data_IF_960709139918
#
_entry.id   IF_960709139918
#
_cell.length_a   1.000
_cell.length_b   1.000
_cell.length_c   1.000
_cell.angle_alpha   90.00
_cell.angle_beta   90.00
_cell.angle_gamma   90.00
#
_symmetry.space_group_name_H-M   'P 1'
#
loop_
_entity.id
_entity.type
_entity.pdbx_description
1 polymer ?
#
# COMPACT_ATOMS: atom_id res chain seq x y z
N UNK A 1 -6.22 -10.55 19.44
CA UNK A 1 -6.92 -10.44 17.83
C UNK A 1 -6.51 -11.39 17.08
N UNK A 2 -5.24 -12.06 17.05
CA UNK A 2 -5.23 -13.64 16.67
C UNK A 2 -4.91 -14.29 17.66
N UNK A 3 -4.90 -15.73 17.41
CA UNK A 3 -4.05 -17.13 18.22
C UNK A 3 -3.67 -18.14 17.06
N UNK A 4 -2.51 -18.52 17.48
CA UNK A 4 -1.25 -19.25 16.59
C UNK A 4 -1.73 -19.17 15.46
N UNK A 5 -1.60 -18.14 14.60
CA UNK A 5 -1.74 -17.88 12.91
C UNK A 5 -0.22 -18.50 12.62
N UNK A 6 -0.46 -19.17 11.29
CA UNK A 6 1.07 -19.24 10.84
C UNK A 6 0.77 -19.15 9.33
N UNK A 7 1.81 -18.15 8.64
CA UNK A 7 1.80 -18.42 7.59
C UNK A 7 3.16 -17.81 6.89
N UNK A 8 2.75 -18.01 5.69
CA UNK A 8 4.18 -17.20 4.99
C UNK A 8 3.95 -17.07 3.11
N UNK A 9 4.51 -16.20 2.80
CA UNK A 9 4.08 -15.49 1.84
C UNK A 9 5.00 -15.69 0.44
N UNK A 10 4.76 -16.53 -0.01
CA UNK A 10 6.14 -16.56 -1.17
C UNK A 10 5.93 -15.33 -2.71
N UNK A 11 7.07 -15.38 -2.68
CA UNK A 11 7.36 -14.26 -3.75
C UNK A 11 6.07 -14.41 -4.86
N UNK A 12 5.97 -12.69 -5.32
CA UNK A 12 4.73 -13.19 -6.46
C UNK A 12 3.19 -13.54 -5.93
N UNK A 13 3.15 -13.90 -4.39
CA UNK A 13 2.04 -14.61 -3.97
C UNK A 13 1.07 -13.44 -3.88
N UNK A 14 -0.30 -13.47 -3.84
CA UNK A 14 -1.16 -12.78 -3.74
C UNK A 14 -2.09 -13.11 -2.98
N UNK A 15 -2.77 -12.45 -1.63
CA UNK A 15 -3.40 -13.04 -0.51
C UNK A 15 -4.58 -11.98 -0.23
N UNK A 16 -5.38 -12.44 -0.26
CA UNK A 16 -6.56 -11.41 0.25
C UNK A 16 -6.90 -11.74 1.78
N UNK A 17 -7.07 -11.02 2.52
CA UNK A 17 -7.47 -10.93 3.90
C UNK A 17 -9.03 -10.27 3.68
N UNK A 18 -9.67 -11.63 4.16
CA UNK A 18 -11.24 -11.08 4.82
C UNK A 18 -12.10 -10.93 5.93
N UNK A 19 -12.85 -10.54 6.87
CA UNK A 19 -13.29 -10.44 7.61
C UNK A 19 -14.43 -9.24 7.91
N UNK A 20 -14.72 -9.23 9.03
CA UNK A 20 -15.55 -8.41 9.63
C UNK A 20 -14.78 -6.81 10.17
N UNK A 21 -15.65 -6.43 10.25
CA UNK A 21 -15.29 -4.93 11.14
C UNK A 21 -13.94 -5.06 12.63
N UNK A 22 -13.29 -5.18 12.80
CA UNK A 22 -12.58 -5.54 14.12
C UNK A 22 -11.86 -6.85 14.18
N UNK A 23 -11.95 -7.35 12.75
CA UNK A 23 -11.51 -8.83 12.71
C UNK A 23 -9.72 -8.71 12.78
N UNK A 24 -9.09 -7.50 13.05
CA UNK A 24 -7.80 -7.36 13.18
C UNK A 24 -6.71 -7.38 11.61
N UNK A 25 -7.53 -6.82 10.42
CA UNK A 25 -7.41 -6.96 9.20
C UNK A 25 -6.37 -5.83 9.52
N UNK A 26 -6.70 -4.51 9.72
CA UNK A 26 -5.65 -3.31 10.16
C UNK A 26 -4.55 -3.74 10.67
N UNK A 27 -4.49 -4.33 11.71
CA UNK A 27 -3.03 -4.52 12.92
C UNK A 27 -2.39 -5.97 11.85
N UNK A 28 -2.87 -6.63 10.83
CA UNK A 28 -1.86 -7.35 10.50
C UNK A 28 -1.10 -5.93 9.29
N UNK A 29 -1.84 -5.03 8.38
CA UNK A 29 -1.05 -4.00 8.03
C UNK A 29 -0.26 -3.50 8.91
N UNK A 30 -0.49 -2.67 10.09
CA UNK A 30 0.16 -1.88 10.80
C UNK A 30 1.67 -2.86 11.30
N UNK A 31 1.50 -4.30 11.71
CA UNK A 31 2.44 -4.88 11.45
C UNK A 31 3.51 -5.31 10.33
N UNK A 32 2.93 -5.08 9.43
CA UNK A 32 3.80 -4.70 7.72
C UNK A 32 4.45 -3.47 8.15
N UNK A 33 4.14 -2.71 8.31
CA UNK A 33 4.77 -1.13 8.23
C UNK A 33 5.18 -1.03 9.65
N UNK A 34 5.93 -2.31 10.20
CA UNK A 34 6.48 -1.94 11.74
C UNK A 34 5.88 -0.80 12.91
N UNK A 35 4.89 -0.51 12.49
CA UNK A 35 3.90 0.55 13.49
C UNK A 35 3.10 -0.57 14.63
N UNK A 36 3.08 -1.93 14.45
CA UNK A 36 2.40 -2.56 15.62
C UNK A 36 3.61 -4.21 15.92
N UNK A 37 3.88 -4.06 17.09
CA UNK A 37 4.78 -5.35 17.39
C UNK A 37 3.67 -6.60 17.57
N UNK A 38 4.07 -8.05 17.65
CA UNK A 38 3.25 -9.19 17.76
C UNK A 38 3.25 -9.05 19.38
N UNK A 39 2.18 -9.21 20.42
CA UNK A 39 2.42 -9.65 21.45
C UNK A 39 3.61 -10.78 22.17
N UNK A 40 3.20 -11.98 21.14
CA UNK A 40 3.71 -13.34 21.16
C UNK A 40 3.99 -13.63 19.73
N UNK A 41 5.17 -14.28 19.22
CA UNK A 41 5.50 -14.98 18.22
C UNK A 41 6.71 -14.14 17.40
N UNK A 42 5.96 -14.15 16.21
CA UNK A 42 7.71 -13.20 15.14
C UNK A 42 6.67 -12.89 14.39
N UNK A 43 6.78 -11.68 13.85
CA UNK A 43 6.63 -11.31 12.29
C UNK A 43 7.32 -10.72 11.84
N UNK A 44 7.52 -11.63 10.61
CA UNK A 44 9.29 -10.93 9.69
C UNK A 44 8.70 -10.58 8.58
N UNK A 45 8.96 -9.05 8.48
CA UNK A 45 9.52 -8.49 6.90
C UNK A 45 10.85 -8.90 6.01
N UNK A 46 10.47 -9.31 4.74
CA UNK A 46 12.07 -9.58 4.18
C UNK A 46 12.71 -8.38 4.21
N UNK A 47 13.72 -8.36 4.11
CA UNK A 47 14.55 -7.07 4.11
C UNK A 47 14.29 -6.20 2.95
N UNK A 48 14.75 -7.35 1.75
CA UNK A 48 14.41 -6.52 0.31
C UNK A 48 12.71 -5.88 -0.14
N UNK A 49 12.04 -6.35 1.05
CA UNK A 49 10.50 -5.83 0.69
C UNK A 49 10.65 -4.40 0.17
N UNK A 50 9.94 -3.58 -0.52
CA UNK A 50 10.08 -2.31 -0.21
C UNK A 50 8.22 -2.85 -0.22
N UNK A 51 7.78 -1.88 1.14
CA UNK A 51 6.62 -1.58 1.29
C UNK A 51 6.07 -0.34 0.75
N UNK A 52 4.60 -0.66 -0.20
CA UNK A 52 3.74 0.72 -0.45
C UNK A 52 2.51 0.08 -0.03
N UNK A 53 2.18 0.81 0.61
CA UNK A 53 0.98 1.12 1.82
C UNK A 53 -0.42 1.78 0.70
N UNK A 54 -1.61 1.57 0.94
CA UNK A 54 -2.99 2.40 0.54
C UNK A 54 -3.40 2.71 1.69
N UNK A 55 -3.93 3.47 2.85
CA UNK A 55 -4.71 4.07 3.39
C UNK A 55 -6.20 3.73 3.12
N UNK A 56 -6.96 3.12 3.86
CA UNK A 56 -9.06 3.56 3.62
C UNK A 56 -9.24 4.63 3.78
N UNK A 57 -8.95 5.38 4.38
CA UNK A 57 -9.32 7.03 4.28
C UNK A 57 -8.90 7.78 3.24
N UNK A 58 -7.82 7.33 2.38
CA UNK A 58 -7.53 8.10 1.55
C UNK A 58 -7.02 9.67 2.07
N UNK A 59 -6.57 9.74 3.23
CA UNK A 59 -6.28 10.97 4.07
C UNK A 59 -5.54 12.21 2.86
N UNK A 60 -4.70 11.98 2.33
CA UNK A 60 -3.76 12.59 1.50
C UNK A 60 -4.75 12.92 -0.15
N UNK A 61 -5.56 13.09 -0.13
CA UNK A 61 -6.27 13.14 -1.46
C UNK A 61 -6.99 14.68 -1.22
N UNK A 62 -6.50 15.68 -1.76
CA UNK A 62 -6.73 16.85 -1.87
C UNK A 62 -8.76 16.82 -3.05
N UNK A 63 -9.56 17.16 -2.84
CA UNK A 63 -11.03 17.34 -2.99
C UNK A 63 -11.10 18.17 -4.05
N UNK A 64 -10.46 19.30 -3.95
CA UNK A 64 -10.39 20.21 -5.00
C UNK A 64 -9.25 20.31 -6.06
N UNK A 65 -8.37 19.32 -6.00
CA UNK A 65 -7.28 18.75 -7.08
C UNK A 65 -8.05 17.86 -7.83
N UNK A 66 -7.49 17.91 -9.34
CA UNK A 66 -7.87 17.10 -10.13
C UNK A 66 -7.12 15.66 -9.83
N UNK A 67 -7.63 14.42 -10.62
CA UNK A 67 -6.33 13.00 -10.21
C UNK A 67 -4.98 13.29 -10.58
N UNK A 68 -4.72 14.08 -12.02
CA UNK A 68 -3.86 14.40 -12.23
C UNK A 68 -2.61 15.21 -11.16
N UNK A 69 -3.58 16.34 -10.50
CA UNK A 69 -2.82 17.15 -9.70
C UNK A 69 -2.47 16.28 -8.46
N UNK A 70 -2.93 15.60 -7.49
CA UNK A 70 -3.06 15.02 -6.77
C UNK A 70 -1.76 13.46 -6.92
N UNK A 71 -1.73 13.09 -8.04
CA UNK A 71 -0.70 12.45 -8.72
C UNK A 71 0.52 13.18 -8.99
N UNK A 72 0.95 14.10 -9.93
CA UNK A 72 1.77 14.93 -10.66
C UNK A 72 2.29 15.81 -9.26
N UNK A 73 1.56 16.40 -8.77
CA UNK A 73 2.36 17.76 -8.18
C UNK A 73 2.01 18.67 -8.99
N UNK A 74 1.16 18.80 -10.27
CA UNK A 74 1.38 19.67 -11.81
C UNK A 74 2.64 19.25 -12.56
N UNK A 75 3.25 18.25 -11.82
CA UNK A 75 4.79 17.51 -13.28
C UNK A 75 4.16 17.18 -14.20
N UNK A 76 5.24 17.83 -15.45
CA UNK A 76 4.69 17.17 -16.26
C UNK A 76 5.69 15.40 -16.49
N UNK A 77 6.48 15.51 -15.43
CA UNK A 77 7.09 14.15 -15.47
C UNK A 77 7.37 14.32 -13.77
N UNK A 78 7.41 12.41 -13.64
CA UNK A 78 7.18 12.22 -12.51
C UNK A 78 8.24 10.81 -12.15
N UNK A 79 8.93 10.94 -11.13
CA UNK A 79 9.95 9.24 -11.22
C UNK A 79 9.06 8.53 -10.47
N UNK A 80 9.20 7.26 -11.10
CA UNK A 80 8.36 5.92 -11.22
C UNK A 80 9.40 4.77 -11.12
N UNK A 81 9.67 4.35 -10.15
CA UNK A 81 10.14 2.78 -10.01
C UNK A 81 11.40 3.31 -10.80
N UNK A 82 12.32 4.38 -10.11
CA UNK A 82 13.82 4.70 -10.59
C UNK A 82 14.00 5.45 -12.06
N UNK A 83 12.84 5.70 -12.75
CA UNK A 83 12.57 5.98 -14.05
C UNK A 83 11.64 7.27 -14.10
N UNK A 84 11.98 8.07 -14.78
CA UNK A 84 11.35 9.27 -15.33
C UNK A 84 10.25 9.23 -16.16
N UNK A 85 8.83 9.36 -16.19
CA UNK A 85 7.83 8.79 -17.07
C UNK A 85 7.07 10.14 -16.85
N UNK A 86 6.18 10.54 -18.32
CA UNK A 86 5.35 11.61 -18.69
C UNK A 86 4.23 11.17 -17.71
N UNK A 87 3.37 12.06 -16.85
CA UNK A 87 2.72 11.89 -15.69
C UNK A 87 1.60 12.09 -16.63
N UNK A 88 0.88 12.27 -17.15
CA UNK A 88 -0.34 12.21 -18.57
C UNK A 88 -0.30 10.82 -18.89
N UNK A 89 0.46 10.70 -19.39
CA UNK A 89 0.51 9.08 -19.85
C UNK A 89 0.78 7.46 -19.17
N UNK A 90 1.12 8.13 -17.83
CA UNK A 90 1.37 7.13 -16.84
C UNK A 90 -0.26 6.91 -16.48
N UNK A 91 -0.89 8.11 -15.93
CA UNK A 91 -2.19 7.93 -15.60
C UNK A 91 -2.87 7.54 -16.57
N UNK A 92 -3.46 7.55 -17.84
CA UNK A 92 -4.16 7.12 -19.09
C UNK A 92 -3.87 5.30 -19.13
N UNK A 93 -3.11 5.13 -18.41
CA UNK A 93 -3.01 3.13 -17.94
C UNK A 93 -4.25 2.69 -17.13
N UNK A 94 -4.64 3.94 -16.24
CA UNK A 94 -5.32 3.75 -14.93
C UNK A 94 -6.69 4.32 -15.59
N UNK A 95 -7.08 4.37 -17.20
CA UNK A 95 -8.06 5.29 -17.74
C UNK A 95 -8.16 6.65 -16.89
N UNK A 96 -7.48 7.03 -16.48
CA UNK A 96 -8.01 9.16 -16.13
C UNK A 96 -7.62 9.84 -17.40
N UNK A 97 -8.60 10.01 -17.76
CA UNK A 97 -8.14 11.66 -18.92
C UNK A 97 -8.14 12.64 -18.35
#
# INVERSE_FOLDING_TARGET
>A
LYDNLNFNLPQAGIVGIIGPNGAGKTTIFRMIMGEETPDKGEFVVGETAKIAYVDQSHANIDPEKTIWQNFSDEQELVLMGGKEVNSRAYLSRFNFS
#
